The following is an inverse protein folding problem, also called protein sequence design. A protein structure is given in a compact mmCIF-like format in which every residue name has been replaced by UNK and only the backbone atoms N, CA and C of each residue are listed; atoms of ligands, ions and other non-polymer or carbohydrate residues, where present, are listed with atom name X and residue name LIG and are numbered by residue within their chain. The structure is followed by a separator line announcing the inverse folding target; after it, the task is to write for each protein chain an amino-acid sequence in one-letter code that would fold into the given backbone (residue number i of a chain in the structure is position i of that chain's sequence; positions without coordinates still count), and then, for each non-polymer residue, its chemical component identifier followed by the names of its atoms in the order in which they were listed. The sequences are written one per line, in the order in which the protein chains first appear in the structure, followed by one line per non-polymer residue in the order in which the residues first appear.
data_IF_048316277798
#
_entry.id   IF_048316277798
#
_cell.length_a   1.000
_cell.length_b   1.000
_cell.length_c   1.000
_cell.angle_alpha   90.00
_cell.angle_beta   90.00
_cell.angle_gamma   90.00
#
_symmetry.space_group_name_H-M   'P 1'
#
loop_
_entity.id
_entity.type
_entity.pdbx_description
1 polymer ?
#
# COMPACT_ATOMS: atom_id res chain seq x y z
N UNK A 1 -15.76 -10.10 5.42
CA UNK A 1 -14.16 -9.27 5.41
C UNK A 1 -14.72 -8.25 4.12
N UNK A 2 -14.05 -6.88 4.55
CA UNK A 2 -14.74 -6.07 3.89
C UNK A 2 -12.74 -5.56 3.14
N UNK A 3 -13.03 -5.45 1.64
CA UNK A 3 -12.14 -5.19 1.41
C UNK A 3 -12.05 -3.32 1.00
N UNK A 4 -10.88 -2.56 1.24
CA UNK A 4 -10.82 -1.37 1.32
C UNK A 4 -9.70 -0.91 0.54
N UNK A 5 -10.11 0.14 -0.31
CA UNK A 5 -8.98 0.84 -1.19
C UNK A 5 -7.74 1.80 -0.08
N UNK A 6 -6.85 1.37 -0.53
CA UNK A 6 -5.59 2.23 0.25
C UNK A 6 -4.64 2.77 -0.78
N UNK A 7 -3.98 3.56 -0.17
CA UNK A 7 -2.81 4.11 -0.76
C UNK A 7 -1.49 4.18 0.20
N UNK A 8 -0.28 3.34 0.07
CA UNK A 8 0.70 3.41 0.82
C UNK A 8 1.90 3.60 0.37
N UNK A 9 1.99 4.92 1.01
CA UNK A 9 3.68 5.58 0.86
C UNK A 9 4.51 5.14 1.14
N UNK A 10 5.82 4.85 0.18
CA UNK A 10 6.71 4.20 0.73
C UNK A 10 7.62 5.48 1.03
N UNK A 11 8.86 5.38 1.96
CA UNK A 11 9.89 6.33 2.66
C UNK A 11 10.65 6.73 1.15
N UNK A 12 10.79 8.01 0.83
CA UNK A 12 12.15 8.30 -0.68
C UNK A 12 13.55 7.49 -0.39
N UNK A 13 13.84 6.91 1.01
CA UNK A 13 15.13 5.82 0.90
C UNK A 13 15.14 4.75 0.14
N UNK A 14 13.54 4.22 0.66
CA UNK A 14 13.09 3.27 -0.31
C UNK A 14 12.62 3.24 -1.63
N UNK A 15 12.64 4.19 -2.29
CA UNK A 15 11.57 4.73 -3.58
C UNK A 15 12.32 3.66 -4.56
N UNK A 16 13.75 3.72 -4.58
CA UNK A 16 14.55 2.50 -5.31
C UNK A 16 14.55 1.33 -5.60
N UNK A 17 14.01 0.97 -4.08
CA UNK A 17 13.44 -0.15 -4.05
C UNK A 17 12.00 -0.56 -4.00
N UNK A 18 11.16 0.50 -4.68
CA UNK A 18 9.64 0.76 -4.57
C UNK A 18 9.27 -1.10 -5.14
N UNK A 19 9.31 -1.59 -6.38
CA UNK A 19 9.30 -2.62 -6.11
C UNK A 19 9.54 -4.13 -5.92
N UNK A 20 10.40 -4.00 -4.56
CA UNK A 20 10.42 -4.97 -3.51
C UNK A 20 9.65 -5.30 -2.44
N UNK A 21 9.24 -3.53 -2.51
CA UNK A 21 8.25 -3.19 -1.79
C UNK A 21 6.47 -3.22 -2.04
N UNK A 22 6.66 -3.00 -3.61
CA UNK A 22 5.05 -3.47 -3.74
C UNK A 22 5.24 -5.33 -4.12
N UNK A 23 6.24 -6.14 -3.88
CA UNK A 23 6.10 -7.20 -3.53
C UNK A 23 5.72 -8.09 -2.09
N UNK A 24 6.10 -7.28 -1.16
CA UNK A 24 6.22 -7.47 -0.03
C UNK A 24 4.85 -6.76 0.37
N UNK A 25 4.07 -5.74 0.39
CA UNK A 25 3.01 -5.38 0.30
C UNK A 25 1.94 -6.57 -0.61
N UNK A 26 2.28 -6.99 -1.67
CA UNK A 26 1.24 -8.08 -1.80
C UNK A 26 1.38 -9.25 -1.07
N UNK A 27 2.44 -9.71 -0.55
CA UNK A 27 2.91 -10.73 0.33
C UNK A 27 1.71 -10.24 1.52
N UNK A 28 1.70 -9.56 1.94
CA UNK A 28 0.88 -8.99 2.78
C UNK A 28 -0.41 -8.52 2.84
N UNK A 29 -1.13 -9.01 1.41
CA UNK A 29 -2.31 -8.89 1.54
C UNK A 29 -2.85 -8.03 0.69
N UNK A 30 -2.03 -7.05 0.57
CA UNK A 30 -2.65 -5.88 -0.49
C UNK A 30 -2.78 -6.66 -2.52
N UNK A 31 -3.50 -6.59 -2.76
CA UNK A 31 -4.43 -6.66 -4.33
C UNK A 31 -3.74 -5.08 -4.69
N UNK A 32 -2.27 -5.36 -5.33
CA UNK A 32 -1.69 -4.16 -5.99
C UNK A 32 -2.27 -3.97 -7.33
N UNK A 33 -2.52 -2.82 -7.45
CA UNK A 33 -3.56 -2.26 -8.34
C UNK A 33 -2.32 -1.35 -9.54
N UNK A 34 -1.37 -0.32 -8.95
CA UNK A 34 -1.11 0.62 -9.39
C UNK A 34 0.52 1.18 -8.49
N UNK A 35 1.10 0.95 -9.33
CA UNK A 35 2.65 1.94 -8.35
C UNK A 35 2.78 2.79 -9.07
N UNK A 36 2.92 4.35 -8.37
CA UNK A 36 3.30 5.49 -8.45
C UNK A 36 4.87 6.05 -8.68
N UNK A 37 5.80 4.87 -8.79
CA UNK A 37 7.00 5.21 -8.41
C UNK A 37 8.26 6.69 -8.74
N UNK A 38 7.58 7.09 -9.46
CA UNK A 38 8.04 8.44 -9.61
C UNK A 38 7.55 9.32 -7.86
N UNK A 39 6.83 9.08 -7.38
CA UNK A 39 6.25 10.18 -5.92
C UNK A 39 6.10 8.78 -4.95
N UNK A 40 6.51 7.53 -4.94
CA UNK A 40 6.89 6.54 -3.91
C UNK A 40 5.04 6.04 -4.05
N UNK A 41 4.34 5.70 -4.43
CA UNK A 41 2.98 5.63 -3.76
C UNK A 41 2.63 4.00 -4.25
N UNK A 42 1.81 3.28 -3.41
CA UNK A 42 1.21 2.09 -4.59
C UNK A 42 -0.35 2.09 -3.97
N UNK A 43 -1.00 1.38 -4.65
CA UNK A 43 -2.52 2.00 -4.72
C UNK A 43 -3.01 0.23 -5.12
N UNK A 44 -4.04 -0.13 -4.00
CA UNK A 44 -4.60 -1.36 -4.50
C UNK A 44 -5.88 -1.40 -3.30
N UNK A 45 -6.27 -2.71 -3.29
CA UNK A 45 -7.61 -3.53 -2.22
C UNK A 45 -6.84 -4.13 -0.99
N UNK A 46 -7.13 -4.33 -0.17
CA UNK A 46 -7.02 -4.76 1.03
C UNK A 46 -7.89 -5.29 1.82
N UNK A 47 -7.96 -6.13 2.49
CA UNK A 47 -9.05 -6.53 3.79
C UNK A 47 -8.30 -5.71 4.71
N UNK A 48 -9.48 -5.22 5.26
CA UNK A 48 -9.40 -4.49 6.52
C UNK A 48 -8.36 -4.72 7.99
N UNK A 49 -8.39 -6.37 7.98
CA UNK A 49 -7.48 -7.15 8.80
C UNK A 49 -6.46 -7.35 8.39
N UNK A 50 -6.26 -7.41 7.14
CA UNK A 50 -4.73 -7.11 7.01
C UNK A 50 -4.12 -5.50 6.91
N UNK A 51 -4.56 -4.52 6.98
CA UNK A 51 -4.00 -3.34 7.50
C UNK A 51 -3.01 -3.28 7.90
N UNK A 52 -2.94 -4.27 9.17
CA UNK A 52 -2.05 -3.83 10.60
C UNK A 52 -0.72 -4.17 9.78
N UNK A 53 -0.82 -6.01 9.25
CA UNK A 53 0.09 -6.48 8.18
C UNK A 53 1.45 -4.85 7.08
N UNK A 54 0.26 -4.59 6.82
CA UNK A 54 0.51 -3.79 5.43
C UNK A 54 1.60 -2.30 6.11
N UNK A 55 1.24 -1.95 7.30
CA UNK A 55 1.76 -1.34 8.18
C UNK A 55 3.28 -1.73 8.28
N UNK A 56 3.14 -2.81 8.79
CA UNK A 56 4.58 -3.35 9.18
C UNK A 56 5.70 -3.67 8.22
N UNK A 57 5.33 -3.81 6.82
CA UNK A 57 6.41 -3.54 5.91
C UNK A 57 7.57 -2.45 5.74
N UNK A 58 8.39 -3.00 5.44
CA UNK A 58 9.97 -2.29 5.69
C UNK A 58 9.90 -1.19 4.67
N UNK A 59 10.02 -0.45 4.59
CA UNK A 59 9.86 0.91 4.11
C UNK A 59 8.35 1.63 3.52
N UNK A 60 7.68 1.30 4.66
CA UNK A 60 6.24 1.51 4.46
C UNK A 60 6.35 2.91 5.29
N UNK A 61 6.02 4.21 4.71
CA UNK A 61 5.91 5.63 5.60
C UNK A 61 4.51 5.47 6.14
N UNK A 62 3.84 5.16 4.98
CA UNK A 62 2.05 5.24 5.85
C UNK A 62 1.29 4.55 4.90
N UNK A 63 -0.07 3.96 5.28
CA UNK A 63 -0.94 3.27 4.95
C UNK A 63 -2.27 4.11 4.78
N UNK A 64 -2.88 4.82 3.61
CA UNK A 64 -3.88 5.50 3.92
C UNK A 64 -5.30 4.75 3.48
N UNK A 65 -6.44 5.25 4.28
CA UNK A 65 -7.51 4.26 3.65
C UNK A 65 -8.58 5.13 2.78
N UNK A 66 -8.46 4.55 1.27
CA UNK A 66 -9.51 5.76 0.73
C UNK A 66 -10.75 5.44 1.04
N UNK A 67 -11.79 5.82 1.77
CA UNK A 67 -13.02 6.05 1.14
C UNK A 67 -13.17 6.69 -0.13
N UNK A 68 -14.24 5.75 -0.74
CA UNK A 68 -15.14 6.50 -1.66
C UNK A 68 -16.14 7.14 -1.49
N UNK A 69 -15.84 8.85 -1.13
CA UNK A 69 -16.54 9.56 -1.00
C UNK A 69 -17.88 9.57 -2.59
N UNK A 70 -19.04 8.98 -1.82
CA UNK A 70 -19.95 9.02 -3.06
C UNK A 70 -20.79 9.98 -3.38
N UNK A 71 -20.62 11.08 -4.36
CA UNK A 71 -21.86 11.77 -4.83
C UNK A 71 -22.84 11.41 -5.30
#
# INVERSE_FOLDING_TARGET
MSKVNVAVAVADEAQGRIHEIAAACRAAGLQHRTTLAMVGVLTGLVETDYLGELKAVPGVLAVEVRRRIGN
#
